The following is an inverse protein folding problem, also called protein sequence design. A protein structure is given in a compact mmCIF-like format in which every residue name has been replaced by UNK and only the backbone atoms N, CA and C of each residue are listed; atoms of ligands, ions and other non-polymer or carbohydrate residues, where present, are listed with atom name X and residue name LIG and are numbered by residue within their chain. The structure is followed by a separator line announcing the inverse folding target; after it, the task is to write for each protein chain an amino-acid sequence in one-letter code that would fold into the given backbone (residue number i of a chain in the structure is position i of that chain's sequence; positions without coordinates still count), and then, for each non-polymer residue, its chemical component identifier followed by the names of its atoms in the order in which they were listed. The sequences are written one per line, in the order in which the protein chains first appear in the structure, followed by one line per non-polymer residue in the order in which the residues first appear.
data_IF_636380455805
#
_entry.id   IF_636380455805
#
_cell.length_a   1.000
_cell.length_b   1.000
_cell.length_c   1.000
_cell.angle_alpha   90.00
_cell.angle_beta   90.00
_cell.angle_gamma   90.00
#
_symmetry.space_group_name_H-M   'P 1'
#
loop_
_entity.id
_entity.type
_entity.pdbx_description
1 polymer ?
#
# COMPACT_ATOMS: atom_id res chain seq x y z
N UNK A 1 -4.47 -1.15 8.01
CA UNK A 1 -4.77 0.24 7.72
C UNK A 1 -5.54 0.39 8.72
N UNK A 2 -5.61 1.86 9.33
CA UNK A 2 -6.26 2.48 9.83
C UNK A 2 -7.06 3.38 9.23
N UNK A 3 -8.58 3.48 9.38
CA UNK A 3 -9.79 4.16 9.04
C UNK A 3 -10.07 5.08 10.49
N UNK A 4 -11.17 5.99 10.43
CA UNK A 4 -11.46 6.60 11.34
C UNK A 4 -12.86 7.41 10.64
N UNK A 5 -13.83 7.47 12.00
CA UNK A 5 -15.12 7.92 11.32
C UNK A 5 -14.85 9.71 11.76
N UNK A 6 -15.76 10.05 10.93
CA UNK A 6 -15.75 11.75 11.31
C UNK A 6 -15.78 12.29 12.81
N UNK A 7 -16.06 11.59 13.79
CA UNK A 7 -15.67 12.05 15.31
C UNK A 7 -14.13 10.97 15.38
N UNK A 8 -13.40 10.61 14.52
CA UNK A 8 -12.16 10.09 14.85
C UNK A 8 -11.73 8.83 15.48
N UNK A 9 -13.02 8.35 15.67
CA UNK A 9 -13.18 6.68 16.37
C UNK A 9 -12.61 5.82 14.91
N UNK A 10 -11.64 4.74 15.71
CA UNK A 10 -11.65 3.88 14.91
C UNK A 10 -12.82 3.12 13.93
N UNK A 11 -12.71 2.86 12.41
CA UNK A 11 -13.98 2.56 11.58
C UNK A 11 -12.83 1.57 10.68
N UNK A 12 -14.36 0.50 10.15
CA UNK A 12 -13.80 -0.53 9.56
C UNK A 12 -13.14 0.16 7.61
N UNK A 13 -11.94 0.33 7.54
CA UNK A 13 -11.63 0.50 5.83
C UNK A 13 -12.70 0.24 5.43
N UNK A 14 -13.18 1.01 3.85
CA UNK A 14 -14.12 0.78 3.11
C UNK A 14 -13.39 1.12 2.00
N UNK A 15 -12.84 0.22 0.95
CA UNK A 15 -13.35 0.85 -0.47
C UNK A 15 -14.07 1.40 -1.35
N UNK A 16 -13.96 2.50 -1.67
CA UNK A 16 -14.60 3.70 -2.49
C UNK A 16 -14.41 3.97 -3.59
N UNK A 17 -14.64 5.16 -4.37
CA UNK A 17 -14.38 5.64 -5.70
C UNK A 17 -12.89 6.13 -5.96
N UNK A 18 -12.37 6.67 -4.39
CA UNK A 18 -11.29 7.33 -4.64
C UNK A 18 -10.38 6.47 -4.31
N UNK A 19 -10.67 5.38 -4.05
CA UNK A 19 -9.52 3.82 -3.70
C UNK A 19 -9.37 3.43 -4.82
N UNK A 20 -7.63 2.99 -4.81
CA UNK A 20 -7.42 2.83 -6.06
C UNK A 20 -6.05 1.29 -5.40
N UNK A 21 -6.39 0.05 -5.94
CA UNK A 21 -5.69 -0.91 -5.43
C UNK A 21 -4.98 -1.58 -7.06
N UNK A 22 -3.56 -2.13 -6.45
CA UNK A 22 -3.08 -2.72 -7.55
C UNK A 22 -2.91 -4.07 -6.93
N UNK A 23 -2.08 -5.00 -7.44
CA UNK A 23 -1.60 -6.12 -7.03
C UNK A 23 -0.64 -7.02 -7.94
N UNK A 24 0.54 -6.94 -7.03
CA UNK A 24 1.52 -7.46 -7.90
C UNK A 24 1.81 -8.92 -7.65
N UNK A 25 2.37 -10.26 -8.87
CA UNK A 25 2.84 -11.34 -7.64
C UNK A 25 4.08 -11.95 -8.01
N UNK A 26 4.42 -12.90 -7.00
CA UNK A 26 5.75 -12.73 -7.28
C UNK A 26 5.88 -14.07 -8.17
N UNK A 27 6.86 -14.02 -8.95
CA UNK A 27 7.26 -14.90 -10.55
C UNK A 27 6.63 -16.60 -10.02
N UNK A 28 6.85 -17.15 -8.44
CA UNK A 28 6.41 -18.32 -8.40
C UNK A 28 4.84 -18.51 -8.14
N UNK A 29 4.10 -17.50 -7.90
CA UNK A 29 2.71 -17.22 -8.25
C UNK A 29 2.52 -17.95 -6.41
N UNK A 30 2.81 -17.81 -5.61
CA UNK A 30 2.68 -17.92 -4.34
C UNK A 30 2.69 -16.88 -3.15
N UNK A 31 3.26 -15.71 -3.69
CA UNK A 31 2.71 -14.32 -2.97
C UNK A 31 2.40 -13.44 -3.56
N UNK A 32 1.69 -12.70 -3.29
CA UNK A 32 1.23 -11.53 -3.87
C UNK A 32 1.43 -10.29 -2.79
N UNK A 33 1.32 -9.00 -3.07
CA UNK A 33 1.70 -7.82 -2.37
C UNK A 33 0.55 -6.69 -3.10
N UNK A 34 -0.49 -6.21 -2.48
CA UNK A 34 -1.17 -5.57 -2.88
C UNK A 34 -1.45 -3.86 -2.31
N UNK A 35 -1.12 -3.67 -2.91
CA UNK A 35 -0.51 -1.82 -2.52
C UNK A 35 -1.78 -0.82 -2.98
N UNK A 36 -2.63 -0.65 -1.53
CA UNK A 36 -4.07 0.55 -1.74
C UNK A 36 -3.31 2.09 -1.68
N UNK A 37 -3.78 3.08 -2.53
CA UNK A 37 -4.37 4.33 -1.72
C UNK A 37 -5.50 4.42 -1.32
N UNK A 38 -5.83 5.18 -0.27
CA UNK A 38 -7.47 5.30 0.12
C UNK A 38 -7.15 6.66 0.58
N UNK A 39 -8.43 7.01 1.28
CA UNK A 39 -8.96 8.21 2.12
C UNK A 39 -9.46 7.44 3.66
N UNK A 40 -8.67 7.72 4.35
CA UNK A 40 -8.90 7.33 5.42
C UNK A 40 -9.81 7.90 6.76
N UNK A 41 -10.26 9.42 6.14
CA UNK A 41 -11.55 9.65 7.05
C UNK A 41 -12.74 9.81 5.90
N UNK A 42 -13.66 9.77 5.73
CA UNK A 42 -14.60 9.72 4.41
C UNK A 42 -15.28 10.90 4.42
N UNK A 43 -14.79 11.69 5.15
CA UNK A 43 -15.50 13.81 4.66
C UNK A 43 -14.14 13.97 4.49
N UNK A 44 -12.64 13.87 4.42
CA UNK A 44 -11.37 14.51 4.49
C UNK A 44 -10.88 14.02 2.68
N UNK A 45 -9.85 14.55 2.45
CA UNK A 45 -9.28 14.36 1.06
C UNK A 45 -7.71 13.60 1.27
N UNK A 46 -7.71 13.71 2.26
CA UNK A 46 -6.06 12.82 2.56
C UNK A 46 -5.38 11.78 1.86
N UNK A 47 -4.95 11.11 1.03
CA UNK A 47 -5.09 9.95 0.72
C UNK A 47 -3.98 9.79 1.79
N UNK A 48 -3.63 8.24 1.89
CA UNK A 48 -3.46 7.45 2.31
C UNK A 48 -2.48 6.43 1.65
N UNK A 49 -1.10 5.93 1.84
CA UNK A 49 -0.79 4.79 1.00
C UNK A 49 -0.67 3.44 1.80
N UNK A 50 -0.97 2.19 2.05
CA UNK A 50 -0.60 1.06 2.11
C UNK A 50 0.24 -0.27 1.51
N UNK A 51 0.25 -1.17 1.86
CA UNK A 51 0.81 -2.29 1.41
C UNK A 51 0.61 -3.28 1.93
N UNK A 52 -0.14 -4.53 1.45
CA UNK A 52 0.09 -5.59 2.47
C UNK A 52 -0.11 -7.09 1.28
N UNK A 53 0.57 -7.71 2.07
CA UNK A 53 1.64 -8.91 1.64
C UNK A 53 0.48 -10.57 1.97
N UNK A 54 0.44 -10.88 0.71
CA UNK A 54 -0.90 -12.11 0.99
C UNK A 54 -0.04 -13.51 0.54
N UNK A 55 -0.19 -14.65 0.67
CA UNK A 55 0.03 -15.85 0.59
C UNK A 55 -0.93 -16.59 -0.36
N UNK A 56 -0.57 -17.56 -1.00
CA UNK A 56 -1.38 -18.50 -1.52
C UNK A 56 -1.48 -19.93 -0.54
N UNK A 57 -2.55 -20.12 -0.12
CA UNK A 57 -2.91 -21.03 0.32
C UNK A 57 -3.64 -22.39 -0.21
N UNK A 58 -4.42 -23.51 -0.36
CA UNK A 58 -4.92 -24.38 -0.75
C UNK A 58 -6.52 -23.70 -1.29
N UNK A 59 -7.36 -22.98 -0.87
CA UNK A 59 -8.73 -22.30 -0.63
C UNK A 59 -8.07 -20.73 -1.27
N UNK A 60 -6.99 -20.38 -1.69
CA UNK A 60 -7.23 -18.81 -1.89
C UNK A 60 -5.73 -17.91 -1.13
N UNK A 61 -6.19 -16.68 -1.31
CA UNK A 61 -5.18 -16.01 -0.67
C UNK A 61 -5.36 -15.49 0.89
N UNK A 62 -4.78 -16.03 1.54
CA UNK A 62 -3.97 -15.82 2.79
C UNK A 62 -3.33 -14.48 3.11
N UNK A 63 -4.46 -13.41 3.81
CA UNK A 63 -3.12 -12.09 4.14
C UNK A 63 -2.15 -12.91 5.61
N UNK A 64 -1.42 -11.86 4.81
CA UNK A 64 -0.01 -12.25 6.12
C UNK A 64 0.34 -11.21 7.10
N UNK A 65 0.16 -10.03 6.28
CA UNK A 65 0.39 -8.78 7.70
C UNK A 65 0.53 -7.46 6.28
N UNK A 66 0.48 -6.80 7.11
CA UNK A 66 0.88 -5.10 6.39
C UNK A 66 2.18 -4.78 6.69
N UNK A 67 2.15 -3.83 5.07
CA UNK A 67 3.41 -3.57 5.74
C UNK A 67 3.79 -1.93 6.23
N UNK A 68 4.61 -2.20 7.59
CA UNK A 68 4.82 -1.12 8.69
C UNK A 68 5.94 0.38 7.53
N UNK A 69 5.42 1.25 8.50
CA UNK A 69 6.22 2.49 8.22
C UNK A 69 6.42 3.12 6.48
N UNK A 70 5.56 2.24 5.78
CA UNK A 70 5.20 3.05 4.34
C UNK A 70 4.69 4.36 4.20
N UNK A 71 5.55 5.26 2.98
CA UNK A 71 5.14 6.12 2.79
C UNK A 71 4.73 6.89 1.34
N UNK A 72 4.06 8.36 1.20
CA UNK A 72 4.15 7.99 -0.52
C UNK A 72 3.07 7.77 -0.90
N UNK A 73 2.97 8.17 -2.03
CA UNK A 73 1.61 7.68 -3.06
C UNK A 73 2.14 6.57 -4.28
N UNK A 74 1.37 6.18 -4.85
CA UNK A 74 1.74 4.62 -5.82
C UNK A 74 3.11 4.05 -5.56
N UNK A 75 2.39 2.43 -5.85
CA UNK A 75 3.48 1.49 -6.28
C UNK A 75 3.99 1.30 -7.84
N UNK A 76 5.63 2.02 -7.98
CA UNK A 76 5.86 0.99 -9.30
C UNK A 76 7.35 0.77 -9.29
N UNK A 77 7.48 -0.22 -10.39
CA UNK A 77 9.05 -0.93 -10.73
C UNK A 77 8.82 -1.71 -9.11
N UNK A 78 7.63 -2.46 -9.07
CA UNK A 78 7.63 -3.85 -8.20
C UNK A 78 8.62 -5.05 -8.91
N UNK A 79 9.88 -5.75 -7.85
CA UNK A 79 10.61 -6.63 -7.98
C UNK A 79 10.47 -7.60 -6.84
N UNK A 80 10.31 -9.01 -7.58
CA UNK A 80 10.35 -9.46 -6.32
C UNK A 80 11.79 -10.59 -6.44
N UNK A 81 12.56 -10.57 -5.44
CA UNK A 81 14.05 -11.57 -5.15
C UNK A 81 13.42 -12.77 -4.30
N UNK A 82 14.33 -13.57 -4.43
CA UNK A 82 15.03 -14.47 -3.36
C UNK A 82 14.37 -14.13 -2.03
N UNK A 83 13.45 -14.28 -1.09
CA UNK A 83 12.94 -13.88 0.06
C UNK A 83 13.02 -12.36 0.22
N UNK A 84 12.05 -11.95 -0.78
CA UNK A 84 11.58 -10.07 -0.90
C UNK A 84 10.81 -9.79 -1.88
N UNK A 85 10.30 -8.19 -1.69
CA UNK A 85 10.30 -7.83 -2.76
C UNK A 85 10.51 -6.01 -2.55
N UNK A 86 11.29 -5.45 -3.32
CA UNK A 86 10.92 -4.28 -3.45
C UNK A 86 10.04 -3.57 -4.75
N UNK A 87 9.84 -2.16 -4.27
CA UNK A 87 8.89 -1.11 -5.24
C UNK A 87 9.60 0.20 -4.87
N UNK A 88 9.27 0.94 -5.36
CA UNK A 88 9.39 2.59 -5.73
C UNK A 88 8.06 3.00 -5.33
N UNK A 89 8.16 4.62 -4.37
CA UNK A 89 6.63 5.14 -4.34
C UNK A 89 7.26 6.65 -4.80
N UNK A 90 6.42 7.17 -4.64
CA UNK A 90 6.47 8.51 -5.40
C UNK A 90 6.36 9.09 -3.82
N UNK A 91 7.13 10.22 -3.54
CA UNK A 91 7.51 10.72 -1.81
C UNK A 91 7.61 12.18 -2.07
N UNK A 92 7.24 13.17 -1.08
CA UNK A 92 6.62 14.76 -1.40
C UNK A 92 8.27 15.31 -0.53
N UNK A 93 9.00 15.59 -1.41
CA UNK A 93 10.31 16.98 -0.75
C UNK A 93 9.33 17.98 -0.47
N UNK A 94 10.21 18.44 0.57
CA UNK A 94 10.36 19.84 1.24
C UNK A 94 10.24 20.97 -0.40
N UNK A 95 8.60 22.07 0.04
CA UNK A 95 8.42 22.49 -1.24
C UNK A 95 7.66 22.08 -2.20
N UNK A 96 7.33 20.75 -2.37
CA UNK A 96 6.51 20.08 -3.43
C UNK A 96 4.72 20.74 -2.28
N UNK A 97 4.03 20.77 -3.72
CA UNK A 97 2.58 21.01 -3.94
C UNK A 97 2.42 19.33 -3.53
N UNK A 98 1.57 19.53 -2.28
CA UNK A 98 0.35 18.22 -1.88
C UNK A 98 -0.19 17.31 -3.02
N UNK A 99 -0.35 17.94 -4.30
CA UNK A 99 -0.97 17.24 -5.25
C UNK A 99 -0.08 16.44 -6.31
N UNK A 100 1.06 16.74 -6.04
CA UNK A 100 2.38 16.66 -7.06
C UNK A 100 3.86 16.17 -6.59
N UNK A 101 4.29 15.10 -5.56
CA UNK A 101 5.27 14.44 -5.01
C UNK A 101 6.45 14.78 -6.59
N UNK A 102 7.80 15.30 -5.88
CA UNK A 102 8.92 14.82 -7.05
C UNK A 102 9.45 14.21 -6.20
N UNK A 103 10.08 13.24 -5.11
CA UNK A 103 10.43 12.66 -4.83
C UNK A 103 10.50 11.13 -5.04
N UNK A 104 11.62 10.21 -4.78
CA UNK A 104 11.18 8.76 -5.03
C UNK A 104 11.88 8.17 -4.33
N UNK A 105 11.38 7.19 -3.35
CA UNK A 105 11.62 6.18 -2.77
C UNK A 105 11.56 5.29 -2.73
N UNK A 106 12.87 4.43 -3.08
CA UNK A 106 12.93 3.02 -2.48
C UNK A 106 13.05 1.93 -1.34
N UNK A 107 11.82 0.99 -1.46
CA UNK A 107 11.63 0.22 0.04
C UNK A 107 11.75 -1.33 -0.87
N UNK A 108 12.04 -1.96 0.49
CA UNK A 108 13.25 -3.36 0.70
C UNK A 108 12.04 -4.26 1.58
N UNK A 109 11.12 -5.14 1.38
CA UNK A 109 10.20 -5.79 2.14
C UNK A 109 10.83 -7.18 2.32
N UNK A 110 10.91 -7.74 3.09
CA UNK A 110 11.44 -9.22 3.80
C UNK A 110 9.84 -9.85 2.94
N UNK A 111 9.83 -11.06 2.61
CA UNK A 111 8.78 -11.52 2.28
C UNK A 111 8.65 -13.44 3.08
N UNK A 112 7.60 -14.01 3.70
CA UNK A 112 7.85 -14.98 3.85
C UNK A 112 8.11 -16.18 3.14
#
# INVERSE_FOLDING_TARGET
MNCFDRQGNPSGCRLDEDSHVTVSYAPSGSIAVAFATYVNDPTGNAEMFAAAVFRKEQDGWRFVRTVPNLSGKSATNVAFTPGGVSFDTEVWRKGDGHCCPTGRKRWTVALP
#
